data_IF_720614870735
#
_entry.id   IF_720614870735
#
_cell.length_a   1.000
_cell.length_b   1.000
_cell.length_c   1.000
_cell.angle_alpha   90.00
_cell.angle_beta   90.00
_cell.angle_gamma   90.00
#
_symmetry.space_group_name_H-M   'P 1'
#
loop_
_entity.id
_entity.type
_entity.pdbx_description
1 polymer ?
#
# COMPACT_ATOMS: atom_id res chain seq x y z
N UNK A 1 -13.04 6.22 3.95
CA UNK A 1 -12.34 5.16 4.69
C UNK A 1 -11.11 5.78 4.37
N UNK A 2 -10.47 5.72 6.21
CA UNK A 2 -9.17 6.46 6.29
C UNK A 2 -8.25 5.67 5.91
N UNK A 3 -7.65 4.37 6.00
CA UNK A 3 -6.94 3.74 5.40
C UNK A 3 -6.48 4.09 4.00
N UNK A 4 -7.63 4.28 2.98
CA UNK A 4 -7.65 4.42 1.83
C UNK A 4 -6.92 5.46 0.98
N UNK A 5 -7.41 6.78 2.45
CA UNK A 5 -7.15 8.59 2.25
C UNK A 5 -5.94 8.29 2.33
N UNK A 6 -5.52 7.70 3.68
CA UNK A 6 -3.98 7.21 4.11
C UNK A 6 -2.52 7.48 2.75
N UNK A 7 -3.13 5.82 2.44
CA UNK A 7 -2.39 5.13 1.33
C UNK A 7 -2.64 6.06 0.16
N UNK A 8 -3.19 6.56 -0.30
CA UNK A 8 -3.15 7.35 -1.67
C UNK A 8 -2.14 8.54 -1.24
N UNK A 9 -2.78 9.65 0.05
CA UNK A 9 -1.55 10.63 -0.16
C UNK A 9 0.02 9.82 -0.36
N UNK A 10 0.13 8.99 0.65
CA UNK A 10 1.60 8.38 0.76
C UNK A 10 2.12 7.64 -0.81
N UNK A 11 1.03 7.04 -1.56
CA UNK A 11 1.46 6.38 -2.69
C UNK A 11 1.48 8.18 -3.75
N UNK A 12 0.60 8.76 -3.67
CA UNK A 12 1.18 9.97 -4.08
C UNK A 12 2.19 11.03 -3.75
N UNK A 13 2.66 10.35 -2.75
CA UNK A 13 4.07 11.56 -2.30
C UNK A 13 5.12 10.76 -3.42
N UNK A 14 4.54 9.13 -3.55
CA UNK A 14 6.17 8.55 -4.50
C UNK A 14 5.51 8.63 -5.68
N UNK A 15 4.59 9.41 -6.28
CA UNK A 15 3.88 9.70 -7.63
C UNK A 15 3.32 8.86 -7.94
N UNK A 16 3.21 7.47 -7.18
CA UNK A 16 1.98 6.15 -7.63
C UNK A 16 0.75 6.69 -7.44
N UNK A 17 -0.03 6.93 -9.31
CA UNK A 17 -1.32 7.00 -9.13
C UNK A 17 -2.35 5.55 -8.42
N UNK A 18 -3.38 6.60 -7.72
CA UNK A 18 -4.83 5.78 -6.98
C UNK A 18 -5.58 6.14 -8.23
N UNK A 19 -5.99 4.79 -8.90
CA UNK A 19 -7.62 5.37 -9.70
C UNK A 19 -8.26 4.64 -9.35
N UNK A 20 -8.22 3.18 -8.45
CA UNK A 20 -9.61 2.26 -7.90
C UNK A 20 -9.23 2.05 -6.41
N UNK A 21 -10.09 2.85 -5.95
CA UNK A 21 -10.99 2.14 -4.48
C UNK A 21 -12.35 1.60 -4.32
N UNK A 22 -11.85 -0.25 -4.51
CA UNK A 22 -13.26 -0.69 -3.81
C UNK A 22 -13.50 -1.65 -2.34
N UNK A 23 -14.22 -1.63 -2.01
CA UNK A 23 -14.64 -2.23 -0.64
C UNK A 23 -15.43 -3.50 -1.53
N UNK A 24 -14.85 -4.11 -0.40
CA UNK A 24 -15.41 -5.63 -0.45
C UNK A 24 -15.99 -6.24 0.89
N UNK A 25 -17.25 -7.11 1.28
CA UNK A 25 -17.20 -7.80 2.05
C UNK A 25 -16.41 -9.48 2.15
N UNK A 26 -16.33 -9.69 3.32
CA UNK A 26 -15.49 -11.00 3.59
C UNK A 26 -15.75 -12.05 3.17
N UNK A 27 -16.01 -12.57 2.33
CA UNK A 27 -16.26 -13.17 1.52
C UNK A 27 -15.00 -13.83 0.07
N UNK A 28 -15.10 -14.67 -0.10
CA UNK A 28 -13.55 -15.51 -0.97
C UNK A 28 -13.73 -15.35 -2.59
N UNK A 29 -15.11 -15.59 -2.51
CA UNK A 29 -15.49 -15.47 -4.31
C UNK A 29 -15.55 -14.40 -4.66
N UNK A 30 -16.16 -13.46 -3.88
CA UNK A 30 -16.26 -11.58 -4.11
C UNK A 30 -14.47 -10.99 -4.11
N UNK A 31 -13.88 -11.43 -2.74
CA UNK A 31 -12.28 -10.92 -3.28
C UNK A 31 -11.87 -11.57 -4.20
N UNK A 32 -12.12 -13.09 -4.93
CA UNK A 32 -11.30 -13.31 -5.92
C UNK A 32 -11.79 -12.48 -7.36
N UNK A 33 -13.24 -11.83 -7.32
CA UNK A 33 -13.40 -11.67 -8.24
C UNK A 33 -13.06 -9.97 -8.30
N UNK A 34 -12.58 -9.63 -7.42
CA UNK A 34 -12.16 -7.91 -7.21
C UNK A 34 -10.82 -8.22 -7.17
N UNK A 35 -9.83 -9.25 -7.14
CA UNK A 35 -8.50 -9.16 -7.78
C UNK A 35 -8.00 -9.68 -8.80
N UNK A 36 -9.37 -10.56 -9.56
CA UNK A 36 -9.15 -10.49 -11.11
C UNK A 36 -9.24 -9.79 -11.88
N UNK A 37 -10.34 -8.56 -11.58
CA UNK A 37 -10.30 -7.42 -12.13
C UNK A 37 -9.80 -6.27 -11.54
N UNK A 38 -8.80 -6.37 -10.69
CA UNK A 38 -7.91 -5.55 -10.56
C UNK A 38 -6.62 -5.69 -11.02
N UNK A 39 -6.34 -6.76 -10.89
CA UNK A 39 -4.97 -7.61 -11.95
C UNK A 39 -4.57 -7.19 -13.33
N UNK A 40 -5.86 -7.09 -13.70
CA UNK A 40 -6.21 -6.62 -15.36
C UNK A 40 -5.75 -5.01 -15.71
N UNK A 41 -6.21 -4.51 -14.61
CA UNK A 41 -6.09 -2.63 -14.82
C UNK A 41 -5.14 -1.89 -13.97
N UNK A 42 -4.24 -2.40 -13.32
CA UNK A 42 -3.21 -1.77 -11.97
C UNK A 42 -2.31 -3.26 -12.16
N UNK A 43 -0.98 -2.15 -11.61
CA UNK A 43 0.16 -2.45 -11.60
C UNK A 43 0.70 -2.61 -10.07
N UNK A 44 -0.20 -2.12 -9.41
CA UNK A 44 -0.15 -2.25 -7.87
C UNK A 44 -1.49 -2.79 -7.27
N UNK A 45 -1.94 -3.24 -6.48
CA UNK A 45 -2.73 -4.12 -5.82
C UNK A 45 -2.54 -4.28 -4.18
N UNK A 46 -3.29 -3.30 -3.81
CA UNK A 46 -2.95 -3.05 -2.63
C UNK A 46 -4.03 -3.61 -1.39
N UNK A 47 -3.96 -4.83 -0.64
CA UNK A 47 -5.32 -5.37 0.30
C UNK A 47 -5.44 -4.68 1.60
N UNK A 48 -6.06 -4.55 2.12
CA UNK A 48 -6.25 -3.51 3.58
C UNK A 48 -7.20 -4.47 4.82
N UNK A 49 -6.55 -5.05 5.60
CA UNK A 49 -7.83 -5.73 6.29
C UNK A 49 -7.41 -7.14 6.41
N UNK A 50 -8.08 -7.95 7.02
CA UNK A 50 -8.93 -9.53 6.92
C UNK A 50 -7.63 -10.23 7.26
N UNK A 51 -6.50 -10.03 7.88
CA UNK A 51 -4.85 -10.68 8.36
C UNK A 51 -5.35 -11.02 9.85
N UNK A 52 -6.01 -11.00 10.44
CA UNK A 52 -6.66 -11.54 11.39
C UNK A 52 -6.72 -13.10 12.03
N UNK A 53 -6.81 -13.86 13.27
CA UNK A 53 -7.08 -15.07 13.75
C UNK A 53 -8.08 -15.50 13.33
N UNK A 54 -9.18 -14.88 12.98
CA UNK A 54 -10.35 -14.98 12.34
C UNK A 54 -11.07 -15.67 11.31
N UNK A 55 -12.08 -16.38 11.30
CA UNK A 55 -12.43 -17.40 9.82
C UNK A 55 -12.50 -16.06 9.07
N UNK A 56 -13.19 -15.26 9.14
CA UNK A 56 -13.62 -14.03 8.02
C UNK A 56 -12.51 -12.95 7.66
N UNK A 57 -11.10 -13.44 8.05
CA UNK A 57 -10.11 -13.21 7.92
C UNK A 57 -9.40 -13.71 7.04
N UNK A 58 -9.82 -13.26 5.92
CA UNK A 58 -9.50 -14.24 4.62
C UNK A 58 -8.69 -13.63 3.66
N UNK A 59 -7.71 -12.86 3.79
CA UNK A 59 -6.92 -11.72 2.69
C UNK A 59 -6.03 -12.45 2.31
N UNK A 60 -5.13 -12.93 3.16
CA UNK A 60 -3.99 -13.78 2.37
C UNK A 60 -4.41 -15.26 2.41
N UNK A 61 -5.06 -16.02 2.63
CA UNK A 61 -5.71 -17.02 2.13
C UNK A 61 -6.20 -17.43 0.32
N UNK A 62 -6.80 -15.77 0.40
CA UNK A 62 -7.42 -15.47 -1.10
C UNK A 62 -6.40 -14.94 -1.56
N UNK A 63 -5.61 -14.81 -1.33
CA UNK A 63 -4.38 -14.13 -2.51
C UNK A 63 -3.69 -15.03 -2.51
N UNK A 64 -3.12 -16.06 -2.01
CA UNK A 64 -2.21 -17.15 -2.09
C UNK A 64 -3.20 -18.07 -2.68
N UNK A 65 -4.45 -18.29 -3.02
CA UNK A 65 -5.04 -19.36 -3.81
C UNK A 65 -5.23 -18.35 -5.32
N UNK A 66 -5.51 -16.88 -5.62
CA UNK A 66 -6.06 -16.24 -6.47
C UNK A 66 -4.31 -16.50 -7.27
N UNK A 67 -3.13 -16.59 -6.78
CA UNK A 67 -1.98 -16.52 -7.06
C UNK A 67 -1.56 -18.24 -7.63
N UNK A 68 -1.99 -18.96 -6.69
CA UNK A 68 -1.45 -20.46 -7.24
C UNK A 68 -0.54 -20.67 -6.57
N UNK A 69 -0.22 -20.31 -5.22
CA UNK A 69 0.58 -20.44 -4.38
C UNK A 69 0.27 -20.75 -2.83
N UNK A 70 1.16 -21.34 -2.04
CA UNK A 70 1.31 -21.34 -0.81
C UNK A 70 0.92 -20.53 0.07
N UNK A 71 0.53 -20.58 1.62
CA UNK A 71 0.96 -20.15 2.52
C UNK A 71 1.95 -20.24 3.24
N UNK A 72 3.59 -19.41 3.91
CA UNK A 72 4.25 -20.06 4.36
C UNK A 72 4.30 -19.71 5.61
N UNK A 73 5.15 -19.78 6.86
CA UNK A 73 5.46 -18.86 7.92
C UNK A 73 6.36 -18.05 7.88
N UNK A 74 6.20 -16.76 8.11
CA UNK A 74 7.40 -16.13 8.37
C UNK A 74 8.35 -15.95 9.82
N UNK A 75 9.89 -16.38 9.67
CA UNK A 75 10.48 -16.91 10.93
C UNK A 75 10.39 -15.72 11.82
N UNK A 76 10.40 -14.73 11.68
CA UNK A 76 10.51 -13.03 12.53
C UNK A 76 9.07 -12.72 13.19
N UNK A 77 7.76 -13.09 12.50
CA UNK A 77 6.37 -13.12 12.84
C UNK A 77 6.21 -13.92 14.12
N UNK A 78 6.67 -15.25 13.41
CA UNK A 78 6.76 -16.43 14.57
C UNK A 78 7.16 -16.18 15.57
N UNK A 79 8.33 -15.71 15.62
CA UNK A 79 8.70 -15.57 16.95
C UNK A 79 8.23 -14.12 17.57
N UNK A 80 7.87 -13.35 16.79
CA UNK A 80 6.66 -12.63 17.81
C UNK A 80 5.90 -12.80 18.05
N UNK A 81 4.79 -13.81 17.83
CA UNK A 81 4.19 -14.54 18.09
C UNK A 81 4.16 -15.33 19.19
N UNK A 82 5.28 -16.08 19.38
CA UNK A 82 5.80 -16.84 20.69
C UNK A 82 5.85 -16.12 21.96
N UNK A 83 6.70 -14.95 21.51
CA UNK A 83 7.43 -13.66 22.85
C UNK A 83 6.07 -13.19 23.50
N UNK A 84 5.13 -12.67 22.37
CA UNK A 84 3.33 -12.34 23.14
C UNK A 84 2.75 -12.96 24.14
N UNK A 85 2.75 -14.39 23.44
CA UNK A 85 2.00 -15.12 24.50
C UNK A 85 2.96 -15.39 25.03
N UNK A 86 4.16 -15.87 25.57
CA UNK A 86 4.65 -16.50 26.90
C UNK A 86 4.72 -15.22 27.43
N UNK A 87 4.55 -14.09 27.41
CA UNK A 87 4.68 -12.73 28.11
C UNK A 87 3.59 -12.11 29.14
N UNK A 88 2.19 -13.21 28.51
CA UNK A 88 0.94 -13.09 28.64
C UNK A 88 -0.26 -14.26 28.87
N UNK A 89 0.26 -14.83 30.36
CA UNK A 89 0.05 -16.27 30.64
C UNK A 89 -1.46 -16.14 30.48
N UNK A 90 -2.20 -15.28 30.98
CA UNK A 90 -4.02 -15.29 30.96
C UNK A 90 -4.67 -15.33 29.45
N UNK A 91 -3.00 -15.19 28.09
CA UNK A 91 -4.09 -15.49 26.62
C UNK A 91 -3.64 -16.61 26.34
N UNK A 92 -4.76 -17.16 26.31
CA UNK A 92 -4.26 -18.90 25.48
C UNK A 92 -3.82 -18.66 23.79
N UNK A 93 -3.09 -18.97 23.22
CA UNK A 93 -2.75 -19.17 22.06
C UNK A 93 -3.86 -20.58 21.23
N UNK A 94 -4.12 -20.01 20.23
CA UNK A 94 -5.08 -20.45 19.66
C UNK A 94 -4.28 -21.22 18.19
N UNK A 95 -4.68 -22.22 17.59
CA UNK A 95 -4.04 -22.66 16.30
C UNK A 95 -4.18 -21.49 15.48
N UNK A 96 -5.26 -20.20 15.54
CA UNK A 96 -5.92 -19.51 14.56
C UNK A 96 -4.82 -18.47 14.47
N UNK A 97 -4.06 -18.22 16.01
CA UNK A 97 -3.29 -17.19 15.65
C UNK A 97 -1.79 -17.44 14.99
N UNK A 98 -1.79 -18.62 14.32
CA UNK A 98 -0.91 -19.29 13.29
C UNK A 98 -0.92 -18.02 12.04
N UNK A 99 -2.14 -18.07 11.47
CA UNK A 99 -2.67 -17.12 10.50
C UNK A 99 -1.73 -16.04 10.36
N UNK A 100 -1.65 -15.28 11.65
CA UNK A 100 -0.71 -13.96 11.72
C UNK A 100 0.14 -13.98 11.28
N UNK A 101 1.01 -14.81 11.51
CA UNK A 101 2.43 -15.48 11.22
C UNK A 101 3.03 -15.76 9.78
N UNK A 102 1.79 -15.75 8.79
CA UNK A 102 1.75 -16.48 7.90
C UNK A 102 1.89 -15.43 6.56
N UNK A 103 2.38 -15.76 5.39
CA UNK A 103 2.93 -14.55 4.28
C UNK A 103 2.17 -15.81 2.94
N UNK A 104 2.39 -15.21 1.86
CA UNK A 104 2.28 -15.89 0.65
C UNK A 104 3.35 -16.13 0.21
N UNK A 105 3.67 -17.57 -0.71
CA UNK A 105 4.99 -17.79 -0.53
C UNK A 105 5.54 -17.16 -1.74
N UNK A 106 6.99 -16.92 -1.32
CA UNK A 106 7.96 -16.07 -2.55
C UNK A 106 7.57 -14.45 -2.00
N UNK A 107 6.69 -13.66 -1.13
CA UNK A 107 6.75 -12.85 -0.65
C UNK A 107 7.45 -12.15 0.33
N UNK A 108 8.03 -10.87 0.16
CA UNK A 108 8.80 -10.32 1.01
C UNK A 108 7.93 -10.12 2.15
N UNK A 109 8.46 -9.88 3.63
CA UNK A 109 7.34 -9.67 4.50
C UNK A 109 7.62 -8.29 4.72
N UNK A 110 6.44 -7.56 5.38
CA UNK A 110 6.13 -6.46 5.59
C UNK A 110 6.23 -6.42 7.67
N UNK A 111 7.03 -6.02 8.17
CA UNK A 111 7.00 -6.64 9.76
C UNK A 111 5.80 -5.09 10.48
N UNK A 112 4.79 -5.85 11.32
CA UNK A 112 4.07 -5.23 11.97
C UNK A 112 4.66 -4.99 13.33
N UNK A 113 5.41 -3.70 13.78
CA UNK A 113 5.65 -2.87 14.81
C UNK A 113 4.78 -3.23 15.63
N UNK A 114 3.91 -2.81 15.78
CA UNK A 114 2.37 -2.27 16.71
C UNK A 114 1.56 -3.72 16.88
N UNK A 115 1.45 -4.61 15.82
CA UNK A 115 0.33 -5.53 16.06
C UNK A 115 0.93 -6.79 15.91
N UNK A 116 0.38 -8.01 15.25
CA UNK A 116 0.96 -9.52 15.11
C UNK A 116 1.02 -9.88 14.32
N UNK A 117 0.03 -9.33 13.03
CA UNK A 117 0.14 -9.64 12.02
C UNK A 117 0.65 -9.15 10.59
N UNK A 118 1.73 -10.39 10.37
CA UNK A 118 2.73 -9.57 9.67
C UNK A 118 2.01 -9.36 8.16
N UNK A 119 2.61 -8.12 7.19
CA UNK A 119 1.81 -8.01 5.70
C UNK A 119 3.01 -9.08 4.49
N UNK A 120 2.82 -7.88 3.63
CA UNK A 120 3.94 -9.07 2.65
C UNK A 120 3.47 -7.99 1.40
N UNK A 121 4.47 -8.20 0.62
CA UNK A 121 4.53 -7.66 -0.91
C UNK A 121 5.56 -8.71 -2.25
N UNK A 122 4.49 -9.05 -3.04
CA UNK A 122 4.87 -9.80 -3.67
C UNK A 122 5.00 -9.13 -5.05
N UNK A 123 5.62 -9.56 -6.19
CA UNK A 123 5.20 -9.07 -7.60
C UNK A 123 4.90 -10.77 -8.34
N UNK A 124 3.95 -10.63 -9.22
CA UNK A 124 3.57 -11.87 -10.04
C UNK A 124 3.44 -11.20 -10.88
N UNK A 125 3.87 -11.66 -12.69
CA UNK A 125 3.08 -11.26 -13.60
C UNK A 125 3.32 -10.38 -13.81
N UNK A 126 4.22 -9.39 -13.47
CA UNK A 126 4.11 -7.29 -13.26
C UNK A 126 2.82 -7.06 -12.94
N UNK A 127 2.63 -7.41 -11.91
CA UNK A 127 1.77 -7.17 -10.90
C UNK A 127 1.88 -7.25 -9.52
N UNK A 128 2.08 -6.23 -8.72
CA UNK A 128 2.57 -6.42 -7.32
C UNK A 128 1.40 -5.96 -6.22
N UNK A 129 1.25 -7.24 -5.89
CA UNK A 129 0.24 -7.07 -4.50
C UNK A 129 1.07 -6.83 -3.22
N UNK A 130 0.12 -6.07 -2.51
CA UNK A 130 0.50 -5.56 -1.29
C UNK A 130 -0.64 -6.21 -0.39
N UNK A 131 -0.37 -6.83 0.84
CA UNK A 131 -1.02 -7.14 2.08
C UNK A 131 -0.63 -6.02 3.22
N UNK A 132 -1.72 -5.19 3.89
CA UNK A 132 -1.58 -4.71 5.02
C UNK A 132 -2.85 -4.49 6.25
N UNK A 133 -2.34 -4.74 6.95
CA UNK A 133 -3.77 -4.53 8.46
C UNK A 133 -4.52 -3.98 8.61
N UNK A 134 -5.75 -4.21 9.15
CA UNK A 134 -7.17 -3.19 9.03
C UNK A 134 -6.57 -2.13 10.10
N UNK A 135 -6.21 -2.05 10.88
CA UNK A 135 -6.37 -1.42 12.30
C UNK A 135 -5.09 0.23 11.80
N UNK A 136 -5.62 1.02 11.74
CA UNK A 136 -4.81 2.40 11.81
C UNK A 136 -3.35 2.01 12.21
N UNK A 137 -3.12 2.17 13.54
CA UNK A 137 -2.42 1.69 14.40
C UNK A 137 -1.30 1.01 14.01
N UNK A 138 -1.78 -0.09 12.82
CA UNK A 138 -1.25 -1.04 12.61
C UNK A 138 -0.63 -0.83 11.47
N UNK A 139 -1.57 -0.25 10.38
CA UNK A 139 -1.25 -0.07 9.07
C UNK A 139 -0.57 1.56 8.70
N UNK A 140 -0.39 2.73 9.41
CA UNK A 140 0.33 3.55 9.36
C UNK A 140 2.40 2.98 9.43
N UNK A 141 2.46 3.04 10.90
CA UNK A 141 3.89 2.62 10.75
C UNK A 141 4.38 1.64 9.82
N UNK A 142 3.22 0.44 9.79
CA UNK A 142 4.01 -0.78 8.22
C UNK A 142 3.86 -0.16 6.82
N UNK A 143 3.00 0.98 6.36
CA UNK A 143 3.36 1.74 5.23
C UNK A 143 4.65 2.84 5.69
N UNK A 144 4.65 3.52 6.57
CA UNK A 144 5.93 4.57 6.55
C UNK A 144 7.58 3.66 6.45
N UNK A 145 7.55 2.50 7.68
CA UNK A 145 8.57 1.98 7.99
C UNK A 145 9.20 0.58 6.74
N UNK A 146 8.15 0.30 6.40
CA UNK A 146 8.36 -1.55 5.60
C UNK A 146 7.81 -1.31 4.33
N UNK A 147 6.78 -0.92 4.06
CA UNK A 147 6.11 -1.10 2.37
C UNK A 147 6.71 0.12 1.85
N UNK A 148 6.71 1.60 1.83
CA UNK A 148 7.42 2.85 1.14
C UNK A 148 9.15 2.57 1.02
N UNK A 149 10.02 1.92 1.89
CA UNK A 149 11.44 1.44 1.80
C UNK A 149 11.11 0.24 0.72
N UNK A 150 10.42 -0.53 0.97
CA UNK A 150 10.22 -1.46 -0.28
C UNK A 150 9.89 -1.19 -1.96
N UNK A 151 8.75 -0.55 -2.17
CA UNK A 151 8.47 0.17 -2.58
C UNK A 151 9.51 1.20 -3.96
N UNK A 152 10.86 1.69 -2.88
CA UNK A 152 11.48 2.42 -3.53
C UNK A 152 13.02 1.90 -4.02
N UNK A 153 12.93 0.78 -3.35
CA UNK A 153 14.16 0.22 -3.67
C UNK A 153 14.21 -0.60 -4.93
N UNK A 154 13.06 -0.56 -5.38
CA UNK A 154 12.71 -1.43 -6.93
C UNK A 154 12.97 -0.64 -8.09
N UNK A 155 12.31 0.34 -7.45
CA UNK A 155 11.73 1.83 -9.03
C UNK A 155 13.27 2.59 -9.11
N UNK A 156 13.29 2.61 -10.44
CA UNK A 156 13.80 4.09 -10.71
C UNK A 156 13.18 5.37 -9.58
N UNK A 157 14.05 6.03 -9.00
CA UNK A 157 13.68 7.20 -7.77
C UNK A 157 12.59 8.19 -8.17
N UNK A 158 11.32 8.25 -7.95
CA UNK A 158 10.44 9.01 -8.26
C UNK A 158 10.86 10.38 -7.87
N UNK A 159 11.52 11.51 -8.19
CA UNK A 159 11.98 13.16 -7.10
C UNK A 159 10.23 13.43 -7.67
N UNK A 160 9.73 14.00 -6.62
CA UNK A 160 9.13 15.12 -6.52
C UNK A 160 9.02 16.61 -5.84
N UNK A 161 8.79 17.41 -6.62
CA UNK A 161 8.77 18.74 -5.58
C UNK A 161 7.51 19.63 -5.70
N UNK A 162 6.75 19.93 -4.63
CA UNK A 162 5.50 20.52 -4.44
C UNK A 162 6.19 22.29 -4.72
N UNK A 163 5.54 22.94 -5.58
CA UNK A 163 5.18 24.15 -5.02
C UNK A 163 4.36 24.66 -4.79
N UNK A 164 4.46 25.91 -3.71
CA UNK A 164 2.82 26.46 -2.86
C UNK A 164 2.54 27.65 -3.62
N UNK A 165 1.44 28.45 -4.06
CA UNK A 165 1.22 29.50 -4.33
C UNK A 165 0.46 29.55 -3.23
N UNK A 166 0.41 31.20 -2.51
CA UNK A 166 -0.42 31.77 -2.21
C UNK A 166 -0.96 33.11 -2.75
N UNK A 167 -2.54 33.92 -2.65
CA UNK A 167 -3.07 34.37 -3.40
C UNK A 167 -3.27 34.36 -4.89
N UNK A 168 -3.51 33.22 -5.18
CA UNK A 168 -3.63 32.93 -6.72
C UNK A 168 -4.87 31.93 -6.83
N UNK A 169 -5.41 32.20 -7.61
CA UNK A 169 -6.65 31.42 -7.62
C UNK A 169 -6.34 29.83 -8.64
N UNK A 170 -6.52 28.53 -8.27
CA UNK A 170 -6.55 27.83 -9.36
C UNK A 170 -6.75 27.68 -10.81
N UNK A 171 -7.98 27.94 -11.05
CA UNK A 171 -8.09 28.82 -12.40
C UNK A 171 -7.23 29.63 -12.91
N UNK A 172 -6.52 30.40 -12.46
CA UNK A 172 -5.42 31.15 -12.87
C UNK A 172 -4.60 30.85 -12.93
N UNK A 173 -4.26 29.76 -11.74
CA UNK A 173 -2.69 29.30 -12.05
C UNK A 173 -2.97 28.25 -13.25
N UNK A 174 -3.58 27.93 -13.15
CA UNK A 174 -3.81 26.22 -14.54
C UNK A 174 -3.81 27.07 -16.03
N UNK A 175 -4.34 28.32 -15.82
CA UNK A 175 -4.35 29.07 -16.96
C UNK A 175 -3.07 29.34 -17.71
N UNK A 176 -2.17 29.90 -16.68
CA UNK A 176 -0.86 30.77 -16.59
C UNK A 176 -0.17 29.69 -17.27
N UNK A 177 0.08 28.62 -16.64
CA UNK A 177 0.96 26.98 -16.94
C UNK A 177 0.19 26.08 -18.22
N UNK A 178 -0.84 26.11 -18.66
CA UNK A 178 -1.77 25.55 -19.66
C UNK A 178 -0.97 24.73 -20.43
N UNK A 179 -0.08 25.80 -21.17
CA UNK A 179 0.82 24.86 -21.94
C UNK A 179 1.74 23.34 -22.20
N UNK A 180 2.37 24.48 -20.90
CA UNK A 180 2.82 23.06 -19.83
C UNK A 180 2.26 21.80 -19.32
N UNK A 181 1.31 22.37 -19.21
CA UNK A 181 -0.06 20.95 -18.50
C UNK A 181 -0.21 19.99 -19.74
N UNK A 182 -0.46 20.71 -20.65
CA UNK A 182 -1.14 20.42 -22.10
C UNK A 182 -0.21 19.26 -22.90
N UNK A 183 1.46 19.61 -22.80
CA UNK A 183 2.17 19.12 -23.78
C UNK A 183 3.41 18.80 -22.24
N UNK A 184 2.64 18.60 -21.47
CA UNK A 184 3.65 17.24 -20.12
C UNK A 184 3.44 15.85 -20.22
N UNK A 185 4.95 15.57 -20.37
CA UNK A 185 4.86 14.20 -20.46
C UNK A 185 6.18 13.89 -19.57
N UNK A 186 7.60 14.47 -19.32
CA UNK A 186 7.89 14.10 -18.08
C UNK A 186 9.09 15.04 -17.97
N UNK A 187 8.89 15.87 -16.79
CA UNK A 187 8.20 15.51 -15.44
C UNK A 187 6.73 15.99 -16.25
N UNK A 188 5.66 15.47 -15.11
CA UNK A 188 4.63 15.50 -14.85
C UNK A 188 4.24 16.62 -13.91
N UNK A 189 2.65 17.73 -14.18
CA UNK A 189 2.58 18.72 -13.51
C UNK A 189 0.93 18.66 -13.39
N UNK A 190 1.01 18.46 -11.65
CA UNK A 190 -0.55 18.28 -10.77
C UNK A 190 -0.72 19.38 -10.20
N UNK A 191 -1.89 20.09 -10.08
CA UNK A 191 -2.27 21.17 -10.05
C UNK A 191 -3.36 20.43 -8.46
N UNK A 192 -3.11 21.21 -7.08
CA UNK A 192 -4.64 20.75 -6.03
C UNK A 192 -4.29 22.00 -5.59
N UNK A 193 -5.52 22.27 -5.36
CA UNK A 193 -6.47 23.31 -4.77
C UNK A 193 -6.33 23.15 -3.33
N UNK A 194 -5.93 23.87 -2.27
CA UNK A 194 -6.05 23.98 -0.75
C UNK A 194 -6.49 24.86 -0.41
N UNK A 195 -7.71 24.90 0.93
CA UNK A 195 -8.54 26.22 1.52
C UNK A 195 -6.84 27.25 1.26
N UNK A 196 -6.75 28.40 0.66
CA UNK A 196 -6.05 29.68 0.98
C UNK A 196 -4.84 29.03 0.28
N UNK A 197 -4.27 28.32 -0.84
CA UNK A 197 -3.33 27.65 -1.13
C UNK A 197 -3.51 27.36 -2.43
N UNK A 198 -2.89 27.22 -3.61
CA UNK A 198 -2.68 26.11 -4.35
C UNK A 198 -1.55 25.75 -4.91
N UNK A 199 -1.15 24.20 -4.28
CA UNK A 199 0.08 23.76 -5.24
C UNK A 199 0.08 23.22 -6.47
N UNK A 200 1.36 23.01 -7.03
CA UNK A 200 2.03 22.13 -8.03
C UNK A 200 2.98 21.08 -7.20
N UNK A 201 2.77 19.87 -8.01
CA UNK A 201 3.33 18.73 -7.66
C UNK A 201 4.34 18.60 -9.33
N UNK A 202 5.81 18.36 -9.21
CA UNK A 202 6.22 18.04 -10.28
C UNK A 202 6.76 17.02 -10.12
N UNK A 203 6.89 15.50 -11.01
CA UNK A 203 6.95 14.37 -10.84
C UNK A 203 7.44 13.83 -11.88
N UNK A 204 8.80 13.81 -11.62
CA UNK A 204 9.58 12.80 -12.90
C UNK A 204 10.50 11.75 -11.91
N UNK A 205 11.01 10.31 -13.13
CA UNK A 205 11.29 9.49 -12.54
C UNK A 205 12.74 9.72 -13.10
N UNK A 206 13.61 9.69 -12.76
CA UNK A 206 15.23 9.74 -12.51
C UNK A 206 15.96 8.65 -12.27
N UNK A 207 16.98 8.22 -12.15
CA UNK A 207 18.44 7.67 -12.09
C UNK A 207 18.84 8.35 -10.50
N UNK A 208 18.77 9.62 -10.69
CA UNK A 208 19.91 10.59 -9.49
C UNK A 208 18.93 11.97 -9.19
N UNK A 209 19.10 12.77 -8.35
CA UNK A 209 18.62 14.30 -8.09
C UNK A 209 19.18 14.97 -8.92
N UNK A 210 19.97 14.64 -9.17
CA UNK A 210 20.72 15.89 -10.09
C UNK A 210 20.20 15.89 -11.81
N UNK A 211 19.75 14.84 -12.46
CA UNK A 211 19.15 14.33 -13.77
C UNK A 211 17.60 15.03 -13.45
#
# INVERSE_FOLDING_TARGET
NTNAQFLSEKLAELGIDVYFHTAVGDNENRLLSVLDQSSKRSDLVILCGGLGPTEDDLTKQTLAKFLGKELIFDEEASKKLDSFFATRPKHTRTPNNERQAQIVEGAVPLQNLTGLAVGGIITVEGVTYVVLPGPPSELKPMVNQELIPALTENHTTLYSRVLRFFGVGESQLVTIIKDLIVNQTDPTIAPYAKVGEVTLRLSTKASSQEE
#
